data_IF_647190168415
#
_entry.id   IF_647190168415
#
_cell.length_a   1.000
_cell.length_b   1.000
_cell.length_c   1.000
_cell.angle_alpha   90.00
_cell.angle_beta   90.00
_cell.angle_gamma   90.00
#
_symmetry.space_group_name_H-M   'P 1'
#
loop_
_entity.id
_entity.type
_entity.pdbx_description
1 polymer ?
#
# COMPACT_ATOMS: atom_id res chain seq x y z
N UNK A 1 8.01 20.20 9.66
CA UNK A 1 8.03 20.12 8.21
C UNK A 1 8.10 19.61 7.53
N UNK A 2 8.88 18.24 7.86
CA UNK A 2 9.41 17.45 7.34
C UNK A 2 8.60 16.58 6.69
N UNK A 3 8.00 15.79 8.08
CA UNK A 3 6.56 14.90 8.33
C UNK A 3 5.57 15.22 7.05
N UNK A 4 5.00 16.76 7.19
CA UNK A 4 4.06 16.81 5.89
C UNK A 4 3.84 17.02 4.82
N UNK A 5 5.53 17.51 4.41
CA UNK A 5 6.18 17.40 3.18
C UNK A 5 5.81 16.19 2.34
N UNK A 6 6.10 15.23 3.30
CA UNK A 6 5.98 13.59 2.88
C UNK A 6 4.52 13.26 2.83
N UNK A 7 3.93 13.50 3.56
CA UNK A 7 2.57 13.16 3.39
C UNK A 7 2.08 13.51 2.24
N UNK A 8 1.92 14.95 1.82
CA UNK A 8 2.09 15.88 0.42
C UNK A 8 2.30 14.99 -0.75
N UNK A 9 3.60 14.33 -0.19
CA UNK A 9 3.98 13.92 -1.88
C UNK A 9 3.49 12.65 -2.20
N UNK A 10 3.21 11.57 -0.79
CA UNK A 10 2.37 10.31 -0.69
C UNK A 10 0.97 10.24 -1.33
N UNK A 11 -0.19 11.53 -0.74
CA UNK A 11 -0.91 11.88 -1.58
C UNK A 11 -1.15 12.17 -2.97
N UNK A 12 -0.27 13.10 -3.35
CA UNK A 12 0.11 13.82 -4.99
C UNK A 12 0.65 12.30 -5.79
N UNK A 13 1.28 11.45 -5.19
CA UNK A 13 2.18 9.98 -6.10
C UNK A 13 0.73 9.29 -5.87
N UNK A 14 -0.27 9.48 -5.13
CA UNK A 14 -1.27 7.76 -4.84
C UNK A 14 -2.10 8.12 -5.97
N UNK A 15 -2.34 9.66 -5.78
CA UNK A 15 -3.66 10.46 -7.05
C UNK A 15 -3.04 10.60 -8.40
N UNK A 16 -1.94 10.67 -8.74
CA UNK A 16 -1.23 10.58 -10.02
C UNK A 16 -1.73 9.23 -10.63
N UNK A 17 -1.02 8.25 -9.84
CA UNK A 17 -0.80 6.57 -10.33
C UNK A 17 -2.73 6.39 -10.32
N UNK A 18 -3.78 6.34 -9.34
CA UNK A 18 -4.98 6.11 -9.15
C UNK A 18 -5.39 6.89 -10.76
N UNK A 19 -5.69 7.94 -10.92
CA UNK A 19 -5.81 8.51 -12.52
C UNK A 19 -5.20 8.12 -13.83
N UNK A 20 -4.00 7.29 -13.88
CA UNK A 20 -3.84 6.50 -14.89
C UNK A 20 -4.65 5.27 -14.61
N UNK A 21 -4.99 4.37 -13.61
CA UNK A 21 -5.16 3.04 -13.57
C UNK A 21 -6.59 3.34 -13.79
N UNK A 22 -7.55 3.74 -12.61
CA UNK A 22 -8.91 4.03 -12.18
C UNK A 22 -9.78 3.49 -13.71
N UNK A 23 -9.62 5.33 -14.38
CA UNK A 23 -10.30 4.91 -15.39
C UNK A 23 -10.23 4.20 -16.09
N UNK A 24 -9.13 3.30 -16.92
CA UNK A 24 -9.31 2.30 -17.58
C UNK A 24 -10.11 1.26 -17.35
N UNK A 25 -9.76 1.00 -16.10
CA UNK A 25 -11.03 -0.03 -15.14
C UNK A 25 -12.20 0.13 -15.26
N UNK A 26 -12.48 1.58 -14.89
CA UNK A 26 -14.01 1.96 -14.87
C UNK A 26 -14.47 1.72 -16.11
N UNK A 27 -13.93 2.28 -17.22
CA UNK A 27 -14.47 2.41 -18.83
C UNK A 27 -14.48 0.85 -19.13
N UNK A 28 -13.95 -0.05 -19.06
CA UNK A 28 -13.90 -1.46 -18.85
C UNK A 28 -14.62 -1.96 -17.92
N UNK A 29 -15.86 -1.54 -17.15
CA UNK A 29 -16.34 -2.07 -15.81
C UNK A 29 -15.97 -3.47 -15.69
N UNK A 30 -14.67 -3.53 -15.15
CA UNK A 30 -14.05 -4.61 -14.98
C UNK A 30 -13.91 -4.46 -13.39
N UNK A 31 -15.33 -4.60 -12.52
CA UNK A 31 -15.01 -4.18 -11.07
C UNK A 31 -14.48 -5.07 -10.34
N UNK A 32 -14.35 -6.23 -10.58
CA UNK A 32 -13.65 -7.52 -9.89
C UNK A 32 -11.93 -6.71 -10.24
N UNK A 33 -11.23 -6.36 -10.66
CA UNK A 33 -10.30 -5.58 -10.90
C UNK A 33 -9.93 -4.38 -10.03
N UNK A 34 -11.03 -3.26 -10.64
CA UNK A 34 -10.73 -2.54 -10.00
C UNK A 34 -11.00 -2.07 -8.52
N UNK A 35 -12.08 -3.23 -7.60
CA UNK A 35 -11.79 -3.75 -6.39
C UNK A 35 -10.18 -4.36 -5.86
N UNK A 36 -9.55 -5.05 -6.59
CA UNK A 36 -8.18 -5.71 -6.78
C UNK A 36 -7.38 -4.45 -6.42
N UNK A 37 -7.61 -3.20 -7.78
CA UNK A 37 -6.43 -2.36 -7.31
C UNK A 37 -6.82 -1.50 -6.30
N UNK A 38 -7.94 -1.18 -6.13
CA UNK A 38 -8.00 -0.44 -5.24
C UNK A 38 -7.62 -0.65 -3.25
N UNK A 39 -7.74 -1.95 -3.73
CA UNK A 39 -7.09 -2.71 -2.43
C UNK A 39 -5.98 -2.71 -2.01
N UNK A 40 -5.33 -2.74 -2.95
CA UNK A 40 -3.81 -2.66 -3.18
C UNK A 40 -3.23 -1.41 -3.06
N UNK A 41 -4.16 -0.67 -3.72
CA UNK A 41 -3.44 0.98 -3.42
C UNK A 41 -3.64 1.80 -2.15
N UNK A 42 -4.72 1.04 -1.32
CA UNK A 42 -5.30 0.98 -0.25
C UNK A 42 -4.24 0.35 0.99
N UNK A 43 -3.48 -0.67 0.70
CA UNK A 43 -2.70 -1.45 1.81
C UNK A 43 -1.12 -0.49 1.64
N UNK A 44 -1.03 0.05 0.19
CA UNK A 44 0.25 0.51 -0.08
C UNK A 44 0.53 2.08 0.53
N UNK A 45 -0.59 2.48 0.61
CA UNK A 45 -1.30 3.57 1.26
C UNK A 45 -0.73 4.09 2.73
N UNK A 46 -1.54 3.05 3.49
CA UNK A 46 -1.44 2.71 4.51
C UNK A 46 -0.09 2.09 5.43
N UNK A 47 0.95 1.57 4.22
CA UNK A 47 2.07 0.94 5.00
C UNK A 47 2.75 1.91 4.69
N UNK A 48 2.56 2.62 3.55
CA UNK A 48 3.72 4.00 3.88
C UNK A 48 3.13 5.34 4.78
N UNK A 49 1.97 5.39 4.51
CA UNK A 49 1.06 6.35 6.03
C UNK A 49 2.20 6.19 7.48
N UNK A 50 2.10 4.72 7.55
CA UNK A 50 2.47 4.33 8.50
C UNK A 50 3.82 4.81 8.73
N UNK A 51 4.91 4.10 8.03
CA UNK A 51 5.76 4.14 8.07
C UNK A 51 6.48 6.19 8.10
N UNK A 52 5.56 6.85 7.44
CA UNK A 52 6.02 8.63 8.03
C UNK A 52 5.96 8.81 8.94
N UNK A 53 4.74 8.32 10.14
CA UNK A 53 4.60 8.19 11.22
C UNK A 53 5.58 7.62 11.97
N UNK A 54 6.28 7.22 11.21
CA UNK A 54 7.81 6.88 12.57
C UNK A 54 7.00 5.57 13.34
N UNK A 55 5.96 4.91 12.95
CA UNK A 55 5.65 3.12 13.52
C UNK A 55 6.59 2.34 12.73
N UNK A 56 7.84 1.77 13.50
CA UNK A 56 8.06 0.81 13.11
C UNK A 56 7.33 -0.01 12.61
N UNK A 57 7.14 -0.58 11.07
CA UNK A 57 6.59 -1.49 10.96
C UNK A 57 7.31 -3.14 10.94
N UNK A 58 6.78 -4.14 11.44
CA UNK A 58 7.19 -5.16 11.76
C UNK A 58 8.16 -5.55 10.78
N UNK A 59 9.12 -5.47 10.67
CA UNK A 59 9.93 -6.59 9.86
C UNK A 59 9.61 -8.09 9.14
N UNK A 60 8.62 -8.11 8.35
CA UNK A 60 8.13 -9.27 7.67
C UNK A 60 9.12 -10.61 7.38
N UNK A 61 10.13 -10.40 7.42
CA UNK A 61 11.32 -11.16 7.41
C UNK A 61 11.16 -11.87 8.78
N UNK A 62 11.38 -11.37 10.29
CA UNK A 62 10.52 -11.83 11.23
C UNK A 62 9.50 -12.75 11.26
N UNK A 63 8.63 -12.38 10.95
CA UNK A 63 7.33 -13.63 10.54
C UNK A 63 7.33 -14.43 9.50
N UNK A 64 7.94 -14.40 8.58
CA UNK A 64 8.73 -15.64 7.92
C UNK A 64 9.38 -16.58 8.56
N UNK A 65 10.29 -15.86 9.26
CA UNK A 65 11.21 -16.74 9.90
C UNK A 65 10.41 -17.51 10.95
N UNK A 66 9.44 -16.89 11.84
CA UNK A 66 8.70 -17.64 12.29
C UNK A 66 7.48 -18.35 11.94
N UNK A 67 7.35 -18.32 10.81
CA UNK A 67 6.25 -19.02 10.10
C UNK A 67 7.12 -20.75 9.46
N UNK A 68 8.18 -20.63 9.25
CA UNK A 68 9.33 -21.50 9.39
C UNK A 68 9.77 -22.06 10.47
N UNK A 69 10.08 -21.69 11.30
CA UNK A 69 10.17 -22.10 12.66
C UNK A 69 8.96 -23.00 12.96
N UNK A 70 7.84 -22.17 13.42
CA UNK A 70 6.29 -23.54 13.09
C UNK A 70 6.44 -24.31 12.55
N UNK A 71 7.08 -24.53 11.26
CA UNK A 71 6.57 -26.03 10.05
C UNK A 71 8.05 -26.85 10.28
N UNK A 72 9.23 -26.22 10.72
CA UNK A 72 10.42 -27.06 10.99
C UNK A 72 9.96 -27.99 11.71
N UNK A 73 9.24 -27.27 13.30
CA UNK A 73 9.27 -28.11 14.54
C UNK A 73 7.99 -28.54 14.27
#
# INVERSE_FOLDING_TARGET
MKVSLYVLALLIITVLLSLVDLPALVKKKQRKELFFLVSLFSIGFILNFLLILGKKLPNPNKLIISLFKALLN
#
